data_IF_159676804532
#
_entry.id   IF_159676804532
#
_cell.length_a   1.000
_cell.length_b   1.000
_cell.length_c   1.000
_cell.angle_alpha   90.00
_cell.angle_beta   90.00
_cell.angle_gamma   90.00
#
_symmetry.space_group_name_H-M   'P 1'
#
loop_
_entity.id
_entity.type
_entity.pdbx_description
1 polymer ?
#
# COMPACT_ATOMS: atom_id res chain seq x y z
N UNK A 1 28.92 19.46 10.55
CA UNK A 1 28.59 18.67 10.25
C UNK A 1 28.70 18.31 9.11
N UNK A 2 28.79 16.78 8.70
CA UNK A 2 29.08 16.19 7.88
C UNK A 2 28.62 15.87 6.96
N UNK A 3 28.21 16.35 5.62
CA UNK A 3 27.22 16.53 4.22
C UNK A 3 27.43 14.65 3.90
N UNK A 4 28.41 14.08 4.27
CA UNK A 4 28.37 12.61 3.79
C UNK A 4 27.44 11.51 4.15
N UNK A 5 26.41 11.74 5.47
CA UNK A 5 25.40 11.11 5.67
C UNK A 5 24.10 10.98 4.91
N UNK A 6 24.28 12.28 4.08
CA UNK A 6 22.71 12.13 2.61
C UNK A 6 23.10 11.30 1.44
N UNK A 7 24.06 10.24 1.45
CA UNK A 7 23.65 9.18 0.65
C UNK A 7 22.40 8.63 1.07
N UNK A 8 21.67 8.63 -0.38
CA UNK A 8 20.04 8.40 -0.16
C UNK A 8 20.02 6.85 0.27
N UNK A 9 19.36 6.48 1.67
CA UNK A 9 19.67 5.24 2.25
C UNK A 9 18.88 4.58 0.76
N UNK A 10 19.72 3.90 -0.21
CA UNK A 10 19.15 2.68 -1.06
C UNK A 10 18.27 1.81 -0.75
N UNK A 11 17.00 2.07 -0.32
CA UNK A 11 16.31 1.12 0.65
C UNK A 11 14.78 1.37 0.86
N UNK A 12 14.65 3.22 0.63
CA UNK A 12 14.05 4.26 0.80
C UNK A 12 13.44 4.52 -0.33
N UNK A 13 13.07 3.92 -0.90
CA UNK A 13 12.11 4.91 -2.54
C UNK A 13 10.24 4.07 -2.51
N UNK A 14 10.02 4.44 -1.35
CA UNK A 14 8.44 4.64 -0.67
C UNK A 14 7.97 5.59 -1.62
N UNK A 15 7.28 5.23 -2.84
CA UNK A 15 6.94 6.57 -3.03
C UNK A 15 6.10 7.95 -2.15
N UNK A 16 7.61 8.85 -2.65
CA UNK A 16 7.22 10.43 -1.87
C UNK A 16 6.23 10.87 -2.65
N UNK A 17 4.86 10.31 -3.50
CA UNK A 17 3.95 10.74 -3.76
C UNK A 17 2.95 10.15 -2.52
N UNK A 18 1.77 11.50 -2.38
CA UNK A 18 0.15 11.05 -1.79
C UNK A 18 0.03 9.73 -2.09
N UNK A 19 -0.51 9.02 -1.13
CA UNK A 19 -0.93 7.24 -1.28
C UNK A 19 -2.41 7.28 -2.00
N UNK A 20 -2.65 8.53 -2.51
CA UNK A 20 -3.93 8.50 -3.12
C UNK A 20 -5.14 7.99 -2.92
N UNK A 21 -5.87 8.30 -2.02
CA UNK A 21 -7.13 7.66 -1.39
C UNK A 21 -8.50 8.07 -2.17
N UNK A 22 -9.38 7.00 -2.01
CA UNK A 22 -10.73 7.54 -2.86
C UNK A 22 -11.94 8.38 -1.71
N UNK A 23 -11.79 8.74 -0.70
CA UNK A 23 -12.44 9.75 0.27
C UNK A 23 -11.19 9.80 1.63
N UNK A 24 -10.63 10.18 1.99
CA UNK A 24 -9.87 10.11 2.70
C UNK A 24 -10.70 11.04 4.28
N UNK A 25 -11.49 12.28 3.35
CA UNK A 25 -12.10 13.07 4.81
C UNK A 25 -13.22 11.93 5.01
N UNK A 26 -13.69 10.77 4.46
CA UNK A 26 -14.92 10.25 5.04
C UNK A 26 -14.53 8.94 5.61
N UNK A 27 -13.22 8.78 5.95
CA UNK A 27 -12.29 7.85 6.87
C UNK A 27 -12.52 6.30 5.24
N UNK A 28 -12.20 6.79 4.49
CA UNK A 28 -11.93 5.84 3.03
C UNK A 28 -10.66 5.54 2.50
N UNK A 29 -9.84 5.40 3.21
CA UNK A 29 -8.47 4.88 2.87
C UNK A 29 -8.36 3.88 1.91
N UNK A 30 -9.33 3.57 1.16
CA UNK A 30 -9.03 2.67 -0.01
C UNK A 30 -8.21 3.61 -0.99
N UNK A 31 -6.90 2.40 -2.07
CA UNK A 31 -6.42 3.10 -2.43
C UNK A 31 -6.95 3.64 -3.84
N UNK A 32 -6.56 4.79 -4.40
CA UNK A 32 -7.41 4.46 -6.09
C UNK A 32 -6.14 3.89 -7.02
N UNK A 33 -6.73 3.58 -8.49
CA UNK A 33 -5.92 2.67 -9.16
C UNK A 33 -4.25 3.15 -9.58
N UNK A 34 -4.04 4.56 -9.64
CA UNK A 34 -3.33 5.50 -9.93
C UNK A 34 -2.34 5.45 -8.51
N UNK A 35 -2.72 5.08 -7.86
CA UNK A 35 -1.81 5.59 -6.15
C UNK A 35 -0.61 4.43 -6.44
N UNK A 36 0.52 5.76 -6.28
CA UNK A 36 2.26 5.38 -5.81
C UNK A 36 1.99 4.04 -4.81
N UNK A 37 1.25 3.89 -3.94
CA UNK A 37 1.36 2.93 -3.03
C UNK A 37 0.62 1.59 -3.70
N UNK A 38 -0.04 1.62 -5.04
CA UNK A 38 -0.25 0.16 -5.09
C UNK A 38 1.14 -0.29 -6.02
N UNK A 39 1.11 -2.04 -5.47
CA UNK A 39 2.57 -2.75 -5.48
C UNK A 39 3.70 -2.12 -5.66
N UNK A 40 4.02 -1.54 -4.21
CA UNK A 40 5.21 -0.30 -4.26
C UNK A 40 5.69 -0.92 -2.79
N UNK A 41 5.21 -2.35 -1.67
CA UNK A 41 5.72 -2.82 -0.75
C UNK A 41 6.09 -3.99 -0.75
N UNK A 42 7.17 -4.82 0.10
CA UNK A 42 7.77 -6.01 0.02
C UNK A 42 6.67 -7.18 0.15
N UNK A 43 7.06 -8.07 -0.68
CA UNK A 43 6.53 -9.39 -0.40
C UNK A 43 6.88 -9.48 0.89
N UNK A 44 5.45 -9.67 1.97
CA UNK A 44 5.58 -10.07 3.19
C UNK A 44 4.61 -11.57 3.76
N UNK A 45 4.16 -12.25 2.25
CA UNK A 45 3.52 -13.46 2.27
C UNK A 45 4.31 -15.14 3.52
N UNK A 46 5.64 -14.83 3.55
CA UNK A 46 5.79 -15.49 4.85
C UNK A 46 5.26 -14.62 6.19
N UNK A 47 4.91 -13.63 6.40
CA UNK A 47 4.48 -13.12 8.04
C UNK A 47 2.92 -12.95 7.58
N UNK A 48 2.36 -12.26 6.47
CA UNK A 48 1.24 -11.50 6.76
C UNK A 48 0.38 -12.21 5.17
N UNK A 49 -0.36 -12.88 5.42
CA UNK A 49 -1.40 -13.47 4.40
C UNK A 49 -2.39 -12.75 4.05
N UNK A 50 -3.18 -11.82 5.12
CA UNK A 50 -3.89 -10.96 4.61
C UNK A 50 -4.72 -9.60 4.93
N UNK A 51 -5.26 -8.97 4.87
CA UNK A 51 -5.23 -7.35 4.80
C UNK A 51 -6.50 -7.25 6.00
N UNK A 52 -6.63 -5.57 5.60
CA UNK A 52 -7.51 -5.52 7.24
C UNK A 52 -8.44 -5.62 7.03
N UNK A 53 -9.29 -6.16 5.66
CA UNK A 53 -10.84 -6.31 5.01
C UNK A 53 -10.75 -7.61 5.04
N UNK A 54 -9.84 -8.88 5.39
CA UNK A 54 -9.59 -10.18 5.25
C UNK A 54 -9.65 -10.67 3.62
N UNK A 55 -9.10 -9.63 2.84
CA UNK A 55 -8.65 -10.38 1.36
C UNK A 55 -7.32 -10.67 1.82
N UNK A 56 -6.80 -11.83 0.77
CA UNK A 56 -5.76 -12.73 0.71
C UNK A 56 -4.37 -11.53 -0.21
N UNK A 57 -3.83 -10.92 0.47
CA UNK A 57 -2.53 -9.70 0.05
C UNK A 57 -1.72 -10.67 -1.34
N UNK A 58 -1.06 -10.22 -2.72
CA UNK A 58 -1.00 -10.82 -3.53
C UNK A 58 0.28 -10.14 -3.47
N UNK A 59 1.52 -10.30 -3.86
CA UNK A 59 3.14 -9.68 -4.31
C UNK A 59 3.10 -9.15 -5.51
N UNK A 60 4.09 -8.32 -5.62
CA UNK A 60 4.31 -7.41 -4.41
C UNK A 60 2.86 -6.56 -3.69
N UNK A 61 3.34 -6.30 -2.39
CA UNK A 61 1.64 -5.71 -1.65
C UNK A 61 1.70 -4.67 -1.81
N UNK A 62 0.81 -3.90 -1.53
CA UNK A 62 0.66 -2.45 -1.67
C UNK A 62 0.56 -1.92 -0.38
N UNK A 63 1.30 -0.51 -0.38
CA UNK A 63 1.40 -0.05 0.83
C UNK A 63 0.31 0.24 1.32
N UNK A 64 -0.09 0.39 2.96
CA UNK A 64 -1.70 0.70 3.21
C UNK A 64 -1.84 -1.04 4.22
N UNK A 65 -3.10 -0.19 4.51
CA UNK A 65 -3.75 -1.60 5.67
C UNK A 65 -4.39 -2.42 4.89
N UNK A 66 -5.00 -1.77 3.39
CA UNK A 66 -6.18 -2.62 2.30
C UNK A 66 -5.52 -3.15 1.09
N UNK A 67 -5.45 -3.81 0.35
CA UNK A 67 -4.55 -4.11 -0.30
C UNK A 67 -5.96 -3.27 -2.17
N UNK A 68 -5.56 -2.68 -2.81
CA UNK A 68 -6.01 -2.48 -4.22
C UNK A 68 -6.67 -3.38 -4.93
N UNK A 69 -5.61 -4.61 -5.38
CA UNK A 69 -6.67 -5.89 -5.87
C UNK A 69 -7.54 -6.50 -4.86
N UNK A 70 -7.98 -6.18 -4.04
CA UNK A 70 -9.00 -6.60 -3.18
C UNK A 70 -10.03 -5.83 -3.70
N UNK A 71 -10.73 -4.67 -4.19
CA UNK A 71 -11.74 -4.42 -4.12
C UNK A 71 -12.57 -4.92 -5.45
N UNK A 72 -12.03 -6.09 -5.67
CA UNK A 72 -12.87 -6.50 -6.79
C UNK A 72 -13.63 -7.14 -6.54
N UNK A 73 -13.16 -8.10 -4.92
CA UNK A 73 -14.43 -9.12 -4.46
C UNK A 73 -15.18 -8.68 -3.14
N UNK A 74 -14.59 -7.41 -2.49
CA UNK A 74 -16.01 -6.94 -1.65
C UNK A 74 -16.98 -6.27 -2.03
N UNK A 75 -17.72 -6.91 -3.36
CA UNK A 75 -19.20 -6.40 -3.82
C UNK A 75 -19.86 -7.77 -3.15
N UNK A 76 -19.62 -8.52 -2.32
CA UNK A 76 -20.29 -9.53 -1.47
C UNK A 76 -21.04 -9.16 0.02
N UNK A 77 -21.93 -7.90 -0.51
CA UNK A 77 -22.78 -7.99 0.34
C UNK A 77 -24.00 -8.90 -0.31
N UNK A 78 -24.47 -9.53 0.17
CA UNK A 78 -26.18 -10.32 0.12
C UNK A 78 -27.03 -9.71 0.63
#
# INVERSE_FOLDING_TARGET
FDQALLTPYNGFFGSVGAARFVAPAELDFRLLPNSPAVGAGFDLSGSVATDFLGATRTAPFDFGAIGFADLIFASGFD
#
